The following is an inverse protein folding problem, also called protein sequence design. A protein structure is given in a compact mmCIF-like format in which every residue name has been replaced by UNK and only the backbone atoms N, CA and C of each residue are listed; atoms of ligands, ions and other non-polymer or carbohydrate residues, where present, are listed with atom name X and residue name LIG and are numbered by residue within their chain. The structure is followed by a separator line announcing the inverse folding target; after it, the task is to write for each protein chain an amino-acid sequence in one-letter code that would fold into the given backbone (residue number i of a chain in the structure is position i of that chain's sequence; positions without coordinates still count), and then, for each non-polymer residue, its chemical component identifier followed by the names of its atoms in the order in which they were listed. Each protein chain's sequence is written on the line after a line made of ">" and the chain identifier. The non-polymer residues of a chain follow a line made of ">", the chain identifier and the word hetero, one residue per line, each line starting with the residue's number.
data_IF_938569290259
#
_entry.id   IF_938569290259
#
_cell.length_a   1.000
_cell.length_b   1.000
_cell.length_c   1.000
_cell.angle_alpha   90.00
_cell.angle_beta   90.00
_cell.angle_gamma   90.00
#
_symmetry.space_group_name_H-M   'P 1'
#
loop_
_entity.id
_entity.type
_entity.pdbx_description
1 polymer ?
#
# COMPACT_ATOMS: atom_id res chain seq x y z
N UNK A 1 11.53 -14.18 -0.19
CA UNK A 1 11.01 -12.52 0.19
C UNK A 1 10.19 -12.77 1.29
N UNK A 2 10.13 -11.54 1.74
CA UNK A 2 9.13 -11.68 3.09
C UNK A 2 8.36 -10.81 3.01
N UNK A 3 6.42 -10.86 3.95
CA UNK A 3 5.41 -9.94 3.15
C UNK A 3 5.87 -8.77 3.37
N UNK A 4 6.56 -8.39 4.17
CA UNK A 4 6.76 -6.64 4.64
C UNK A 4 7.30 -6.02 3.44
N UNK A 5 8.80 -7.19 2.74
CA UNK A 5 9.06 -6.72 1.70
C UNK A 5 8.06 -6.45 0.27
N UNK A 6 7.02 -7.05 -0.13
CA UNK A 6 5.97 -7.77 -0.67
C UNK A 6 5.15 -6.42 -0.62
N UNK A 7 4.82 -6.23 0.54
CA UNK A 7 3.98 -5.05 0.77
C UNK A 7 4.46 -3.63 0.43
N UNK A 8 5.81 -3.72 0.66
CA UNK A 8 6.69 -2.16 0.03
C UNK A 8 6.40 -2.36 -1.32
N UNK A 9 6.65 -3.23 -2.09
CA UNK A 9 6.51 -3.75 -3.62
C UNK A 9 5.03 -3.13 -4.13
N UNK A 10 4.46 -3.92 -3.60
CA UNK A 10 2.67 -3.57 -3.46
C UNK A 10 2.57 -1.81 -3.36
N UNK A 11 2.85 -1.57 -2.15
CA UNK A 11 2.97 0.09 -2.21
C UNK A 11 3.66 1.03 -3.45
N UNK A 12 4.91 0.66 -3.97
CA UNK A 12 5.77 1.29 -5.27
C UNK A 12 4.75 0.93 -6.26
N UNK A 13 4.05 -0.06 -6.35
CA UNK A 13 3.07 -0.48 -7.67
C UNK A 13 1.59 0.42 -7.26
N UNK A 14 1.19 0.82 -6.34
CA UNK A 14 -0.13 1.54 -5.88
C UNK A 14 0.25 2.73 -6.60
N UNK A 15 1.42 3.13 -5.93
CA UNK A 15 2.21 4.45 -6.26
C UNK A 15 2.08 4.61 -8.47
N UNK A 16 2.71 4.18 -8.78
CA UNK A 16 2.84 3.86 -9.80
C UNK A 16 1.18 3.87 -10.99
N UNK A 17 0.32 3.34 -10.58
CA UNK A 17 -1.06 3.51 -11.09
C UNK A 17 -1.45 5.04 -10.92
N UNK A 18 -0.98 5.76 -10.66
CA UNK A 18 -1.32 7.30 -10.11
C UNK A 18 -0.77 8.19 -11.64
N UNK A 19 0.51 7.09 -12.44
CA UNK A 19 1.29 7.79 -13.49
C UNK A 19 0.84 7.11 -14.59
N UNK A 20 0.15 5.64 -14.71
CA UNK A 20 0.22 5.13 -15.86
C UNK A 20 -1.29 4.96 -16.34
N UNK A 21 -1.50 4.71 -17.43
CA UNK A 21 -2.74 4.44 -18.58
C UNK A 21 -3.19 2.79 -18.71
N UNK A 22 -1.74 2.47 -18.47
CA UNK A 22 -2.25 0.86 -18.74
C UNK A 22 -2.82 -0.30 -17.35
N UNK A 23 -3.66 -0.86 -18.07
CA UNK A 23 -4.37 -2.04 -17.12
C UNK A 23 -3.53 -2.51 -16.25
N UNK A 24 -4.26 -2.28 -14.88
CA UNK A 24 -3.42 -2.79 -13.76
C UNK A 24 -2.49 -4.29 -13.86
N UNK A 25 -3.16 -5.18 -14.51
CA UNK A 25 -2.68 -6.93 -14.92
C UNK A 25 -1.75 -6.68 -15.92
N UNK A 26 -1.46 -5.31 -16.61
CA UNK A 26 -0.54 -4.98 -17.61
C UNK A 26 0.86 -4.79 -17.13
N UNK A 27 0.27 -3.87 -15.99
CA UNK A 27 1.47 -3.18 -15.26
C UNK A 27 1.95 -4.32 -14.42
N UNK A 28 1.41 -5.37 -12.88
CA UNK A 28 1.24 -6.21 -12.59
C UNK A 28 2.58 -7.24 -13.28
N UNK A 29 2.19 -8.15 -15.02
CA UNK A 29 2.86 -8.63 -15.80
C UNK A 29 4.27 -8.39 -16.10
N UNK A 30 4.19 -6.89 -15.96
CA UNK A 30 5.70 -6.76 -16.53
C UNK A 30 7.21 -6.31 -15.70
N UNK A 31 6.06 -6.24 -14.45
CA UNK A 31 6.66 -5.94 -13.14
C UNK A 31 7.15 -7.10 -12.35
N UNK A 32 6.64 -8.14 -12.26
CA UNK A 32 6.95 -9.01 -11.14
C UNK A 32 7.20 -10.51 -12.18
N UNK A 33 8.50 -10.22 -12.56
CA UNK A 33 9.22 -11.13 -13.52
C UNK A 33 10.35 -11.11 -12.83
N UNK A 34 11.19 -12.13 -12.74
CA UNK A 34 12.45 -12.67 -12.50
C UNK A 34 13.83 -11.72 -13.39
N UNK A 35 13.39 -10.83 -14.74
CA UNK A 35 14.07 -10.12 -15.44
C UNK A 35 14.15 -8.72 -14.98
N UNK A 36 12.67 -8.32 -14.36
CA UNK A 36 12.55 -6.94 -13.74
C UNK A 36 13.19 -6.72 -12.93
N UNK A 37 13.00 -8.08 -11.80
CA UNK A 37 13.73 -7.64 -10.66
C UNK A 37 15.26 -7.80 -10.54
N UNK A 38 15.78 -8.25 -11.56
CA UNK A 38 17.17 -8.02 -11.62
C UNK A 38 17.53 -7.16 -11.88
N UNK A 39 16.99 -6.57 -13.23
CA UNK A 39 17.36 -5.15 -13.73
C UNK A 39 17.35 -4.19 -12.36
N UNK A 40 16.77 -4.15 -11.29
CA UNK A 40 16.99 -2.97 -10.61
C UNK A 40 17.65 -3.39 -8.84
N UNK A 41 17.90 -4.52 -9.14
CA UNK A 41 18.62 -5.37 -7.80
C UNK A 41 20.38 -4.90 -7.29
N UNK A 42 20.73 -3.83 -8.46
CA UNK A 42 22.06 -3.89 -8.35
C UNK A 42 21.61 -2.07 -7.31
N UNK A 43 20.20 -1.33 -8.16
CA UNK A 43 20.22 0.01 -7.30
C UNK A 43 19.40 -0.40 -6.12
N UNK A 44 18.74 -1.29 -5.70
CA UNK A 44 17.58 -1.14 -4.64
C UNK A 44 18.06 -2.84 -4.10
N UNK A 45 18.11 -2.68 -2.43
CA UNK A 45 18.10 -4.56 -2.22
C UNK A 45 16.54 -4.86 -2.25
N UNK A 46 16.05 -3.84 -2.04
CA UNK A 46 13.90 -4.56 -2.08
C UNK A 46 13.87 -5.66 -3.39
N UNK A 47 14.80 -5.61 -4.44
CA UNK A 47 14.56 -6.58 -5.85
C UNK A 47 15.51 -7.79 -5.74
N UNK A 48 16.27 -7.52 -5.09
CA UNK A 48 17.13 -8.79 -4.88
C UNK A 48 16.97 -10.24 -4.89
N UNK A 49 15.85 -10.67 -4.39
CA UNK A 49 14.85 -11.03 -4.34
C UNK A 49 13.75 -11.50 -5.10
N UNK A 50 13.29 -12.52 -6.34
CA UNK A 50 12.13 -12.00 -6.97
C UNK A 50 10.95 -13.20 -6.18
N UNK A 51 9.76 -12.35 -5.83
CA UNK A 51 8.66 -13.10 -5.02
C UNK A 51 8.48 -14.45 -5.78
N UNK A 52 8.34 -15.42 -4.65
CA UNK A 52 7.61 -16.84 -4.83
C UNK A 52 6.10 -16.51 -4.76
N UNK A 53 5.48 -17.72 -5.80
CA UNK A 53 3.72 -18.35 -5.45
C UNK A 53 3.18 -17.03 -4.44
N UNK A 54 3.80 -17.26 -3.42
CA UNK A 54 2.46 -17.23 -2.27
C UNK A 54 3.03 -15.00 -2.28
N UNK A 55 4.15 -14.72 -2.69
CA UNK A 55 4.66 -12.83 -2.40
C UNK A 55 3.46 -12.50 -3.80
N UNK A 56 3.50 -12.96 -4.97
CA UNK A 56 3.38 -12.71 -6.12
C UNK A 56 2.19 -12.80 -6.35
N UNK A 57 0.78 -13.44 -5.88
CA UNK A 57 0.01 -13.31 -5.19
C UNK A 57 -0.85 -12.46 -4.42
N UNK A 58 -0.21 -12.42 -3.18
CA UNK A 58 -0.54 -11.26 -2.35
C UNK A 58 -0.12 -10.00 -2.77
N UNK A 59 0.68 -9.72 -3.84
CA UNK A 59 1.30 -8.11 -4.18
C UNK A 59 0.03 -7.53 -5.50
N UNK A 60 -0.36 -9.08 -6.63
CA UNK A 60 -1.29 -9.07 -7.73
C UNK A 60 -2.54 -8.82 -6.52
N UNK A 61 -3.26 -9.31 -5.86
CA UNK A 61 -4.54 -9.42 -4.79
C UNK A 61 -4.40 -7.86 -4.61
N UNK A 62 -3.15 -7.46 -3.81
CA UNK A 62 -3.56 -6.11 -3.13
C UNK A 62 -3.50 -5.12 -4.09
N UNK A 63 -3.01 -4.68 -5.13
CA UNK A 63 -2.54 -3.96 -6.15
C UNK A 63 -3.57 -4.09 -6.83
N UNK A 64 -3.91 -5.01 -7.56
CA UNK A 64 -5.87 -5.18 -8.01
C UNK A 64 -7.03 -4.77 -7.29
N UNK A 65 -6.73 -4.81 -6.26
CA UNK A 65 -7.70 -4.35 -4.93
C UNK A 65 -7.87 -2.86 -4.85
N UNK A 66 -6.19 -2.20 -4.62
CA UNK A 66 -6.19 -1.00 -4.50
C UNK A 66 -6.88 -0.29 -6.07
N UNK A 67 -6.73 -0.52 -7.21
CA UNK A 67 -6.98 -0.05 -8.25
C UNK A 67 -8.64 0.03 -8.31
N UNK A 68 -9.01 -1.42 -8.18
CA UNK A 68 -10.71 -1.77 -8.15
C UNK A 68 -11.49 -0.55 -7.30
N UNK A 69 -10.42 -0.63 -5.55
CA UNK A 69 -11.66 0.30 -4.80
C UNK A 69 -11.13 1.37 -4.87
N UNK A 70 -9.85 2.05 -5.50
CA UNK A 70 -9.50 3.33 -5.12
C UNK A 70 -10.45 4.75 -5.09
N UNK A 71 -11.27 4.78 -5.50
CA UNK A 71 -12.54 5.82 -5.28
C UNK A 71 -12.50 5.71 -3.72
N UNK A 72 -13.01 4.48 -3.31
CA UNK A 72 -13.64 3.77 -1.86
C UNK A 72 -12.68 4.51 -0.58
N UNK A 73 -11.27 3.83 -1.09
CA UNK A 73 -10.11 4.37 -0.22
C UNK A 73 -9.85 5.55 -0.09
N UNK A 74 -9.78 6.26 -1.16
CA UNK A 74 -9.14 7.87 -1.25
C UNK A 74 -10.61 8.66 -0.19
N UNK A 75 -11.69 8.04 -0.39
CA UNK A 75 -12.72 8.55 0.26
C UNK A 75 -12.61 8.04 2.16
N UNK A 76 -12.06 7.06 1.89
CA UNK A 76 -11.55 7.00 3.59
C UNK A 76 -10.39 8.07 3.85
N UNK A 77 -9.39 7.99 2.88
CA UNK A 77 -8.14 8.56 3.50
C UNK A 77 -8.81 10.06 3.96
N UNK A 78 -9.85 10.67 2.95
CA UNK A 78 -10.27 12.05 3.55
C UNK A 78 -11.19 12.62 4.56
N UNK A 79 -12.12 10.99 5.02
CA UNK A 79 -12.52 11.38 5.99
C UNK A 79 -11.97 11.37 7.51
N UNK A 80 -10.48 10.74 7.06
CA UNK A 80 -9.90 10.70 8.12
C UNK A 80 -8.88 11.73 8.55
N UNK A 81 -8.52 12.11 7.31
CA UNK A 81 -7.50 13.03 7.48
C UNK A 81 -7.71 14.83 7.67
N UNK A 82 -8.44 14.70 9.18
CA UNK A 82 -8.91 15.72 9.53
C UNK A 82 -7.34 17.46 9.43
N UNK A 83 -7.82 18.60 8.96
CA UNK A 83 -7.23 19.39 8.88
C UNK A 83 -6.17 19.56 7.70
N UNK A 84 -6.49 18.42 6.84
CA UNK A 84 -5.62 17.91 5.61
C UNK A 84 -6.48 17.92 4.15
N UNK A 85 -5.83 18.59 3.11
CA UNK A 85 -7.00 18.67 2.17
C UNK A 85 -6.39 17.28 1.21
N UNK A 86 -6.96 17.10 0.57
CA UNK A 86 -6.76 14.93 -0.16
C UNK A 86 -5.79 15.76 -0.92
N UNK A 87 -5.65 16.57 -2.12
CA UNK A 87 -4.66 17.39 -2.60
C UNK A 87 -3.50 17.17 -2.44
N UNK A 88 -3.42 17.73 -1.26
CA UNK A 88 -2.07 17.83 -0.48
C UNK A 88 -1.35 16.71 0.16
N UNK A 89 -2.57 15.79 0.41
CA UNK A 89 -1.42 13.96 0.84
C UNK A 89 -0.17 14.03 -0.28
N UNK A 90 0.92 13.84 -0.16
CA UNK A 90 1.79 13.42 -1.25
C UNK A 90 1.18 11.87 -1.43
N UNK A 91 1.53 11.62 -2.65
CA UNK A 91 0.93 10.41 -3.49
C UNK A 91 1.57 9.27 -2.73
N UNK A 92 3.27 8.97 -2.04
CA UNK A 92 3.65 8.34 -1.17
C UNK A 92 2.73 7.64 -0.19
N UNK A 93 2.00 9.04 0.18
CA UNK A 93 1.82 8.66 1.64
C UNK A 93 0.02 7.87 1.03
N UNK A 94 -0.40 8.45 0.50
CA UNK A 94 -1.46 7.98 -0.03
C UNK A 94 -1.43 6.80 -0.67
N UNK A 95 -0.31 6.14 -1.21
CA UNK A 95 -0.21 4.68 -1.89
C UNK A 95 0.01 4.09 -0.38
N UNK A 96 0.51 3.78 0.36
CA UNK A 96 0.82 3.31 1.95
C UNK A 96 -0.54 3.59 2.32
N UNK A 97 -1.67 4.79 2.69
CA UNK A 97 -2.37 4.16 3.44
C UNK A 97 -3.63 3.48 2.51
N UNK A 98 -3.55 3.68 1.12
CA UNK A 98 -5.02 2.63 0.36
C UNK A 98 -4.40 1.47 0.70
N UNK A 99 -2.84 1.19 0.34
CA UNK A 99 -2.11 -0.75 0.39
C UNK A 99 -2.88 -1.31 2.00
N UNK A 100 -2.89 -0.06 2.96
CA UNK A 100 -3.18 -0.72 4.80
C UNK A 100 -4.42 -0.89 4.66
N UNK A 101 -5.28 0.32 4.51
CA UNK A 101 -6.85 0.33 4.42
C UNK A 101 -7.16 -0.74 3.38
N UNK A 102 -7.38 -1.51 2.22
CA UNK A 102 -7.64 -2.46 1.36
C UNK A 102 -6.88 -3.55 2.48
N UNK A 103 -6.34 -3.97 2.95
CA UNK A 103 -5.62 -5.56 3.83
C UNK A 103 -7.35 -5.21 4.81
N UNK A 104 -6.87 -4.00 5.56
CA UNK A 104 -8.21 -4.07 6.73
C UNK A 104 -9.12 -4.84 6.29
N UNK A 105 -9.81 -4.03 5.37
CA UNK A 105 -11.21 -4.21 4.65
C UNK A 105 -11.44 -5.47 3.45
N UNK A 106 -10.61 -6.08 3.28
CA UNK A 106 -10.89 -6.97 2.58
C UNK A 106 -9.70 -8.19 2.61
N UNK A 107 -8.64 -8.15 3.44
CA UNK A 107 -8.14 -9.05 3.49
C UNK A 107 -7.92 -9.78 5.09
N UNK A 108 -8.86 -10.30 5.83
CA UNK A 108 -9.50 -10.56 6.98
C UNK A 108 -8.30 -11.52 7.39
N UNK A 109 -7.60 -12.43 6.67
CA UNK A 109 -6.16 -13.36 7.26
C UNK A 109 -5.82 -12.52 8.16
N UNK A 110 -5.12 -11.11 7.27
CA UNK A 110 -4.34 -10.25 7.80
C UNK A 110 -4.68 -9.63 9.17
N UNK A 111 -4.22 -9.73 10.22
CA UNK A 111 -3.76 -8.88 11.40
C UNK A 111 -3.94 -7.27 11.40
N UNK A 112 -5.33 -6.53 11.74
CA UNK A 112 -5.16 -5.10 11.37
C UNK A 112 -4.06 -4.67 12.19
N UNK A 113 -3.38 -4.80 12.81
CA UNK A 113 -2.32 -4.43 13.84
C UNK A 113 -0.67 -4.54 12.83
N UNK A 114 -0.92 -5.61 12.18
CA UNK A 114 0.31 -6.19 10.98
C UNK A 114 0.13 -5.18 9.89
N UNK A 115 -1.09 -4.98 9.35
CA UNK A 115 -1.04 -4.22 8.56
C UNK A 115 -0.82 -2.76 8.36
N UNK A 116 -1.18 -2.36 9.68
CA UNK A 116 -0.82 -0.43 9.96
C UNK A 116 0.48 -0.23 10.69
N UNK A 117 1.45 -1.44 11.33
CA UNK A 117 2.55 -1.45 11.59
C UNK A 117 3.44 -1.09 10.67
N UNK A 118 3.10 -2.69 9.42
CA UNK A 118 3.97 -2.42 8.31
C UNK A 118 3.51 -1.26 7.40
N UNK A 119 2.50 -0.62 7.72
CA UNK A 119 2.28 0.42 6.53
C UNK A 119 3.25 1.73 7.45
N UNK A 120 3.19 2.08 8.42
CA UNK A 120 4.00 3.13 9.44
C UNK A 120 5.46 2.69 9.19
N UNK A 121 6.12 1.69 9.28
CA UNK A 121 7.44 1.76 8.87
C UNK A 121 7.98 1.48 7.28
N UNK A 122 7.20 1.27 6.09
CA UNK A 122 7.42 1.54 5.26
C UNK A 122 7.49 3.56 4.82
N UNK A 123 6.55 3.92 5.39
CA UNK A 123 5.94 5.57 5.46
C UNK A 123 7.76 5.88 6.36
N UNK A 124 8.17 5.38 6.68
CA UNK A 124 9.14 5.82 7.73
C UNK A 124 10.39 6.05 6.47
N UNK A 125 10.27 5.04 5.16
CA UNK A 125 11.35 5.46 4.58
C UNK A 125 11.31 6.37 3.13
N UNK A 126 9.93 7.22 3.36
CA UNK A 126 9.65 7.82 2.49
C UNK A 126 9.36 8.96 2.43
N UNK A 127 8.64 8.93 4.19
CA UNK A 127 8.28 10.75 4.36
C UNK A 127 8.64 10.97 5.23
N UNK A 128 8.58 12.36 6.09
CA UNK A 128 9.09 12.98 6.89
C UNK A 128 8.04 12.51 8.13
N UNK A 129 9.17 12.60 9.50
CA UNK A 129 8.43 12.49 10.50
C UNK A 129 7.03 12.97 10.72
N UNK A 130 6.64 13.89 10.64
CA UNK A 130 4.88 14.84 10.41
C UNK A 130 4.14 14.31 9.82
N UNK A 131 4.84 13.77 8.48
CA UNK A 131 3.91 12.54 7.47
C UNK A 131 3.40 11.40 8.13
N UNK A 132 4.53 11.11 8.45
CA UNK A 132 4.23 9.44 9.36
C UNK A 132 3.69 9.55 10.57
N UNK A 133 3.58 10.79 11.44
CA UNK A 133 2.36 10.71 12.27
C UNK A 133 1.00 10.75 12.01
N UNK A 134 0.71 11.43 11.21
CA UNK A 134 -0.45 11.93 10.02
C UNK A 134 -0.86 10.51 9.64
N UNK A 135 0.21 9.80 9.26
CA UNK A 135 -0.46 8.99 8.69
C UNK A 135 -1.10 7.28 9.42
N UNK A 136 -0.30 7.51 10.96
CA UNK A 136 -0.42 6.68 11.69
C UNK A 136 -1.67 7.21 12.64
N UNK A 137 -1.66 8.18 12.45
CA UNK A 137 -3.13 9.31 13.01
C UNK A 137 -4.45 8.78 12.34
N UNK A 138 -4.23 8.61 10.68
CA UNK A 138 -5.84 8.40 9.86
C UNK A 138 -5.81 7.07 9.98
N UNK A 139 -4.45 6.02 10.34
CA UNK A 139 -5.03 4.81 10.11
C UNK A 139 -5.59 3.90 11.02
N UNK A 140 -5.33 4.86 12.39
CA UNK A 140 -5.75 4.54 13.65
C UNK A 140 -7.03 4.34 14.16
N UNK A 141 -7.14 6.05 13.04
CA UNK A 141 -8.80 6.39 13.60
C UNK A 141 -9.61 5.36 12.39
N UNK A 142 -9.06 5.27 11.18
CA UNK A 142 -9.68 4.39 10.18
C UNK A 142 -10.23 3.17 10.81
N UNK A 143 -9.06 2.31 11.68
CA UNK A 143 -9.13 0.76 11.62
C UNK A 143 -10.56 1.09 13.09
N UNK A 144 -10.22 1.92 14.12
CA UNK A 144 -11.09 1.73 15.55
C UNK A 144 -12.88 1.78 14.28
N UNK A 145 -12.93 3.03 13.57
CA UNK A 145 -14.05 3.07 13.14
C UNK A 145 -14.75 2.15 12.21
N UNK A 146 -13.67 1.77 11.52
CA UNK A 146 -14.16 0.67 10.66
C UNK A 146 -14.31 -0.78 10.54
N UNK A 147 -13.84 -0.94 12.08
CA UNK A 147 -13.90 -2.24 12.30
C UNK A 147 -14.50 -2.24 13.73
N UNK A 148 -15.18 -1.02 14.30
CA UNK A 148 -15.45 -1.28 15.34
C UNK A 148 -16.62 -2.01 15.22
N UNK A 149 -16.98 -3.34 16.31
CA UNK A 149 -18.67 -3.81 16.10
C UNK A 149 -19.92 -2.95 16.05
N UNK A 150 -20.61 -3.06 15.14
CA UNK A 150 -21.82 -2.57 15.00
C UNK A 150 -22.68 -2.93 16.29
N UNK A 151 -23.49 -1.55 17.38
CA UNK A 151 -24.24 -2.03 18.23
C UNK A 151 -25.51 -2.08 17.55
#
# INVERSE_FOLDING_TARGET
>A
MTRDNAREIAVRLAYELSFTDKPVGELLDGRLTKEAFASLAEEDPLYADAPGAKQSEYIRRVVEGVSAHAAELDADIERYAVGWKFSRIPLTASAVMRVAMYEVLYMPEIPNAAAVNSAVNIAKKYETPETVRFINGILGSFVRQETAPRS
#
